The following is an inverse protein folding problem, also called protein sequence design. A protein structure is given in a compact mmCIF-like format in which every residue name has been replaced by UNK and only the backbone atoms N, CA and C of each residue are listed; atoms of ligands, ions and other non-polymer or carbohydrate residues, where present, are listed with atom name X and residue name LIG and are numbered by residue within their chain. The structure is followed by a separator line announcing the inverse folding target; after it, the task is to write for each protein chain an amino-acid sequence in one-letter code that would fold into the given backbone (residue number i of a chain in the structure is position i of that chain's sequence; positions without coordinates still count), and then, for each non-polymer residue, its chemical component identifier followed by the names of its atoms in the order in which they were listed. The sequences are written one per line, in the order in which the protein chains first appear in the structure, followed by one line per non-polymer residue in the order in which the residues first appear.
data_IF_264278450284
#
_entry.id   IF_264278450284
#
_cell.length_a   1.000
_cell.length_b   1.000
_cell.length_c   1.000
_cell.angle_alpha   90.00
_cell.angle_beta   90.00
_cell.angle_gamma   90.00
#
_symmetry.space_group_name_H-M   'P 1'
#
loop_
_entity.id
_entity.type
_entity.pdbx_description
1 polymer ?
#
# COMPACT_ATOMS: atom_id res chain seq x y z
N UNK A 1 19.14 5.05 6.53
CA UNK A 1 17.90 5.64 5.14
C UNK A 1 17.28 6.10 4.77
N UNK A 2 17.32 6.79 3.38
CA UNK A 2 16.55 7.71 2.77
C UNK A 2 15.16 8.00 3.44
N UNK A 3 14.64 9.08 4.47
CA UNK A 3 12.81 9.18 4.33
C UNK A 3 12.25 9.33 2.84
N UNK A 4 11.23 8.72 2.59
CA UNK A 4 10.23 8.84 1.71
C UNK A 4 9.14 9.37 2.14
N UNK A 5 8.44 9.83 1.59
CA UNK A 5 7.06 10.17 1.59
C UNK A 5 6.44 10.44 0.20
N UNK A 6 5.12 9.36 0.47
CA UNK A 6 3.95 9.15 -0.87
C UNK A 6 3.10 9.26 -0.58
N UNK A 7 1.99 9.38 -1.56
CA UNK A 7 0.34 9.31 -1.50
C UNK A 7 -0.08 8.39 -2.02
N UNK A 8 -1.15 7.98 -1.91
CA UNK A 8 -2.49 6.86 -2.40
C UNK A 8 -3.90 7.12 -2.89
N UNK A 9 -3.95 6.89 -4.06
CA UNK A 9 -5.19 7.35 -4.39
C UNK A 9 -6.52 5.79 -4.44
N UNK A 10 -7.37 6.19 -4.10
CA UNK A 10 -8.95 5.48 -4.73
C UNK A 10 -8.80 5.36 -6.07
N UNK A 11 -8.99 4.17 -6.28
CA UNK A 11 -9.19 3.98 -8.27
C UNK A 11 -10.74 4.32 -8.10
N UNK A 12 -11.37 5.54 -8.17
CA UNK A 12 -13.11 6.18 -8.37
C UNK A 12 -12.98 7.01 -8.92
N UNK A 13 -12.35 7.26 -9.94
CA UNK A 13 -12.23 8.88 -10.45
C UNK A 13 -12.44 8.69 -12.07
N UNK A 14 -12.58 10.03 -12.46
CA UNK A 14 -12.56 9.91 -13.84
C UNK A 14 -10.87 10.13 -14.66
N UNK A 15 -10.43 9.72 -15.59
CA UNK A 15 -9.48 9.32 -16.49
C UNK A 15 -8.44 11.07 -15.93
N UNK A 16 -9.17 12.36 -16.63
CA UNK A 16 -8.58 13.28 -16.75
C UNK A 16 -8.01 13.78 -14.87
N UNK A 17 -8.99 13.53 -13.89
CA UNK A 17 -8.21 13.59 -12.86
C UNK A 17 -7.10 13.36 -12.24
N UNK A 18 -7.37 11.91 -12.46
CA UNK A 18 -5.96 10.84 -12.18
C UNK A 18 -4.58 11.60 -12.86
N UNK A 19 -4.47 12.04 -14.27
CA UNK A 19 -3.54 13.02 -15.12
C UNK A 19 -3.41 14.45 -13.69
N UNK A 20 -4.73 15.60 -13.90
CA UNK A 20 -4.53 16.74 -12.79
C UNK A 20 -3.78 16.31 -11.34
N UNK A 21 -3.89 15.21 -10.96
CA UNK A 21 -3.97 14.75 -9.24
C UNK A 21 -2.20 13.94 -9.54
N UNK A 22 -1.92 13.29 -10.24
CA UNK A 22 -0.51 13.04 -10.39
C UNK A 22 0.66 14.31 -10.94
N UNK A 23 0.16 15.45 -11.67
CA UNK A 23 0.93 16.28 -12.21
C UNK A 23 1.47 17.15 -10.39
N UNK A 24 0.15 17.21 -9.75
CA UNK A 24 0.28 18.20 -8.85
C UNK A 24 1.43 17.27 -7.44
N UNK A 25 1.52 16.47 -7.17
CA UNK A 25 1.72 15.93 -6.45
C UNK A 25 3.27 15.29 -7.19
N UNK A 26 3.64 15.29 -7.92
CA UNK A 26 5.45 15.96 -8.28
C UNK A 26 5.12 16.92 -8.70
N UNK A 27 4.74 17.69 -8.97
CA UNK A 27 5.29 19.35 -8.63
C UNK A 27 5.80 19.40 -7.04
N UNK A 28 4.59 19.12 -6.13
CA UNK A 28 5.09 19.08 -4.65
C UNK A 28 6.14 18.49 -4.47
N UNK A 29 6.81 17.34 -5.45
CA UNK A 29 8.38 16.42 -4.84
C UNK A 29 7.80 15.42 -4.07
N UNK A 30 6.85 14.88 -4.45
CA UNK A 30 6.55 13.53 -3.27
C UNK A 30 7.04 12.05 -3.87
N UNK A 31 7.65 11.43 -3.34
CA UNK A 31 8.94 10.27 -3.62
C UNK A 31 7.86 9.05 -4.67
N UNK A 32 6.95 8.87 -4.16
CA UNK A 32 6.17 8.11 -4.90
C UNK A 32 4.49 8.16 -4.67
N UNK A 33 3.60 7.75 -5.68
CA UNK A 33 2.57 7.42 -5.94
C UNK A 33 2.01 6.15 -5.84
N UNK A 34 0.75 5.88 -5.52
CA UNK A 34 0.21 4.37 -5.09
C UNK A 34 -1.47 4.81 -5.68
N UNK A 35 -2.01 3.50 -6.32
CA UNK A 35 -3.08 3.22 -6.74
C UNK A 35 -3.66 1.99 -6.12
N UNK A 36 -4.83 2.26 -4.87
CA UNK A 36 -5.34 1.58 -4.51
C UNK A 36 -6.21 -0.15 -5.42
N UNK A 37 -6.00 -1.63 -5.46
CA UNK A 37 -6.42 -2.05 -6.48
C UNK A 37 -7.45 -2.77 -5.25
N UNK A 38 -8.38 -1.75 -4.39
CA UNK A 38 -9.79 -2.43 -4.09
C UNK A 38 -10.75 -3.23 -4.80
N UNK A 39 -11.23 -4.12 -4.09
CA UNK A 39 -12.30 -4.83 -4.76
C UNK A 39 -13.25 -3.91 -5.34
N UNK A 40 -13.86 -4.22 -6.05
CA UNK A 40 -15.39 -3.15 -6.95
C UNK A 40 -15.41 -1.65 -7.32
N UNK A 41 -13.72 -1.64 -7.44
CA UNK A 41 -13.04 -0.41 -7.64
C UNK A 41 -12.52 -0.39 -8.98
N UNK A 42 -12.04 0.45 -9.35
CA UNK A 42 -11.18 0.33 -11.13
C UNK A 42 -10.33 -0.46 -11.24
N UNK A 43 -9.53 -1.45 -11.58
CA UNK A 43 -8.27 -1.85 -11.58
C UNK A 43 -6.96 -0.72 -11.58
N UNK A 44 -6.42 -0.82 -10.50
CA UNK A 44 -5.42 0.14 -10.57
C UNK A 44 -4.20 0.23 -11.79
N UNK A 45 -4.17 -0.52 -12.25
CA UNK A 45 -3.26 -0.11 -13.37
C UNK A 45 -3.65 1.06 -14.85
N UNK A 46 -5.07 0.75 -14.65
CA UNK A 46 -5.63 1.94 -15.82
C UNK A 46 -5.50 2.94 -15.63
N UNK A 47 -5.57 3.96 -13.96
CA UNK A 47 -5.21 4.94 -13.63
C UNK A 47 -4.00 5.17 -13.35
N UNK A 48 -3.09 4.02 -13.03
CA UNK A 48 -1.36 4.16 -13.49
C UNK A 48 -1.32 4.81 -14.77
N UNK A 49 -1.23 4.66 -15.84
CA UNK A 49 -1.02 4.56 -16.77
C UNK A 49 -1.33 5.89 -17.06
N UNK A 50 -2.67 6.19 -17.10
CA UNK A 50 -3.08 8.02 -16.93
C UNK A 50 -1.41 8.62 -16.36
N UNK A 51 -1.29 8.33 -14.92
CA UNK A 51 -0.93 8.86 -14.16
C UNK A 51 0.62 8.75 -14.85
N UNK A 52 1.12 8.13 -15.35
CA UNK A 52 2.78 7.81 -15.70
C UNK A 52 3.18 8.29 -16.94
N UNK A 53 1.84 8.86 -17.83
CA UNK A 53 1.79 9.28 -18.83
C UNK A 53 2.02 11.12 -18.63
N UNK A 54 1.37 11.68 -17.69
CA UNK A 54 1.27 12.77 -16.99
C UNK A 54 2.69 13.53 -16.00
N UNK A 55 3.40 12.86 -15.60
CA UNK A 55 4.51 12.76 -14.86
C UNK A 55 5.79 12.08 -15.90
N UNK A 56 6.96 12.72 -14.75
CA UNK A 56 8.53 12.74 -15.29
C UNK A 56 9.49 12.04 -14.24
N UNK A 57 9.24 12.21 -12.97
CA UNK A 57 9.94 11.34 -12.10
C UNK A 57 9.34 10.92 -10.87
N UNK A 58 8.38 11.38 -10.64
CA UNK A 58 7.47 10.68 -9.40
C UNK A 58 7.74 9.12 -9.66
N UNK A 59 8.34 8.08 -9.13
CA UNK A 59 8.01 6.55 -8.64
C UNK A 59 6.34 5.90 -8.63
N UNK A 60 5.61 5.52 -9.21
CA UNK A 60 4.52 5.20 -9.23
C UNK A 60 4.20 3.32 -9.18
N UNK A 61 3.41 2.92 -8.54
CA UNK A 61 2.96 1.40 -8.82
C UNK A 61 1.24 1.05 -7.57
N UNK A 62 1.06 0.08 -8.20
CA UNK A 62 -0.28 -0.40 -7.48
C UNK A 62 0.01 -0.93 -5.86
N UNK A 63 -0.86 -0.74 -5.11
CA UNK A 63 -1.12 -0.59 -3.72
C UNK A 63 -2.45 -1.76 -3.26
N UNK A 64 -2.78 -2.51 -3.73
CA UNK A 64 -1.51 -4.21 -4.30
C UNK A 64 -2.46 -4.30 -5.40
N UNK A 65 -1.74 -4.83 -6.19
CA UNK A 65 -2.42 -6.27 -7.25
C UNK A 65 -2.45 -7.61 -6.37
N UNK A 66 -3.31 -8.47 -6.42
CA UNK A 66 -3.17 -9.90 -5.97
C UNK A 66 -3.41 -11.20 -7.15
N UNK A 67 -2.33 -11.93 -6.67
CA UNK A 67 -2.01 -13.47 -7.64
C UNK A 67 -3.61 -14.55 -7.25
N UNK A 68 -4.56 -13.78 -6.65
CA UNK A 68 -5.83 -14.84 -6.37
C UNK A 68 -6.63 -14.25 -7.59
N UNK A 69 -7.28 -12.82 -7.71
CA UNK A 69 -7.82 -11.91 -8.71
C UNK A 69 -7.26 -12.12 -10.18
N UNK A 70 -5.93 -12.12 -10.17
CA UNK A 70 -5.53 -11.90 -11.47
C UNK A 70 -4.01 -12.97 -11.54
N UNK A 71 -4.01 -13.65 -12.60
CA UNK A 71 -2.96 -14.69 -12.87
C UNK A 71 -1.30 -13.44 -12.92
N UNK A 72 -0.29 -14.37 -12.32
CA UNK A 72 0.93 -13.84 -12.61
C UNK A 72 1.04 -13.61 -13.93
N UNK A 73 0.99 -13.95 -14.89
CA UNK A 73 1.55 -13.51 -16.43
C UNK A 73 0.71 -12.35 -16.74
N UNK A 74 -0.95 -11.74 -16.01
CA UNK A 74 -1.29 -10.81 -16.58
C UNK A 74 -0.89 -9.37 -15.70
N UNK A 75 -0.12 -10.02 -14.41
CA UNK A 75 0.45 -9.61 -13.78
C UNK A 75 1.45 -8.85 -14.16
N UNK A 76 2.83 -9.57 -14.76
CA UNK A 76 4.21 -9.53 -15.14
C UNK A 76 3.38 -8.35 -16.86
N UNK A 77 2.57 -9.02 -17.73
CA UNK A 77 2.44 -8.05 -18.63
C UNK A 77 2.30 -6.21 -18.47
N UNK A 78 1.13 -6.04 -17.31
CA UNK A 78 0.85 -4.86 -16.85
C UNK A 78 1.55 -3.98 -16.17
N UNK A 79 2.44 -4.42 -15.30
CA UNK A 79 3.70 -3.88 -14.68
C UNK A 79 4.95 -3.73 -15.71
N UNK A 80 4.79 -4.89 -16.89
CA UNK A 80 5.78 -4.38 -17.99
C UNK A 80 5.09 -3.12 -18.96
N UNK A 81 3.89 -3.00 -19.19
CA UNK A 81 3.27 -1.58 -19.41
C UNK A 81 3.62 -0.49 -18.51
N UNK A 82 3.30 -0.39 -17.40
CA UNK A 82 3.59 0.50 -16.82
C UNK A 82 5.19 0.81 -16.42
N UNK A 83 5.87 0.13 -16.44
CA UNK A 83 7.35 0.62 -16.61
C UNK A 83 7.23 0.76 -17.80
N UNK A 84 7.28 0.83 -18.85
CA UNK A 84 7.60 1.30 -20.31
C UNK A 84 7.26 2.48 -20.27
N UNK A 85 5.74 2.75 -20.36
CA UNK A 85 5.40 4.13 -20.26
C UNK A 85 5.76 4.85 -19.14
N UNK A 86 6.11 4.83 -18.07
CA UNK A 86 6.97 5.63 -17.04
C UNK A 86 7.96 5.89 -17.27
N UNK A 87 8.90 4.86 -18.05
CA UNK A 87 10.46 5.34 -18.34
C UNK A 87 11.35 4.59 -17.17
N UNK A 88 10.55 3.54 -17.00
CA UNK A 88 11.32 2.88 -15.62
C UNK A 88 11.76 3.22 -14.34
N UNK A 89 10.15 4.26 -13.63
CA UNK A 89 9.45 4.52 -12.45
C UNK A 89 9.00 3.63 -12.12
N UNK A 90 8.45 2.09 -12.86
CA UNK A 90 7.24 1.65 -11.69
C UNK A 90 7.83 0.78 -10.79
N UNK A 91 7.01 0.02 -9.44
CA UNK A 91 7.25 -0.62 -8.77
C UNK A 91 6.19 -1.84 -8.96
N UNK A 92 6.49 -2.69 -8.03
CA UNK A 92 5.35 -3.56 -8.34
C UNK A 92 4.56 -4.21 -7.07
N UNK A 93 3.68 -3.52 -6.40
CA UNK A 93 2.97 -3.95 -5.35
C UNK A 93 1.83 -5.16 -5.15
N UNK A 94 2.66 -6.20 -4.46
CA UNK A 94 2.10 -7.02 -4.26
C UNK A 94 0.95 -7.54 -2.75
N UNK A 95 0.29 -8.00 -2.57
CA UNK A 95 -0.71 -8.53 -1.37
C UNK A 95 -1.50 -9.79 -1.77
N UNK A 96 -1.81 -10.62 -0.93
CA UNK A 96 -3.07 -11.56 -1.00
C UNK A 96 -4.75 -11.19 -1.13
N UNK A 97 -4.18 -9.77 -1.11
CA UNK A 97 -5.75 -9.20 -1.13
C UNK A 97 -6.51 -9.46 0.31
N UNK A 98 -7.45 -8.87 0.39
CA UNK A 98 -8.62 -8.52 1.32
C UNK A 98 -10.13 -8.54 0.76
N UNK A 99 -10.75 -9.44 1.71
CA UNK A 99 -12.39 -9.67 1.50
C UNK A 99 -12.46 -10.45 -0.09
N UNK A 100 -11.28 -11.69 -0.39
CA UNK A 100 -12.01 -12.53 -1.55
C UNK A 100 -12.94 -13.40 -1.10
N UNK A 101 -13.08 -14.02 0.14
CA UNK A 101 -14.33 -14.76 0.80
C UNK A 101 -15.58 -14.15 0.16
N UNK A 102 -15.64 -12.50 0.19
CA UNK A 102 -17.15 -12.31 -0.41
C UNK A 102 -17.12 -12.52 -2.00
N UNK A 103 -15.77 -13.16 -2.69
CA UNK A 103 -16.23 -13.19 -3.98
C UNK A 103 -16.12 -15.16 -4.06
N UNK A 104 -16.23 -15.69 -2.84
CA UNK A 104 -15.90 -17.10 -2.88
C UNK A 104 -14.85 -17.68 -3.68
N UNK A 105 -13.76 -16.80 -2.93
CA UNK A 105 -12.28 -16.74 -3.51
C UNK A 105 -11.49 -17.69 -2.36
N UNK A 106 -10.97 -18.67 -2.27
CA UNK A 106 -9.96 -19.52 -0.94
C UNK A 106 -8.58 -18.70 -1.36
N UNK A 107 -8.18 -18.34 -0.57
CA UNK A 107 -6.87 -17.84 -0.38
C UNK A 107 -5.99 -19.30 0.53
N UNK A 108 -6.10 -20.19 -0.36
CA UNK A 108 -5.13 -21.11 -0.30
C UNK A 108 -3.72 -20.85 -0.34
N UNK A 109 -2.45 -21.81 0.36
CA UNK A 109 -1.24 -21.70 0.70
C UNK A 109 -0.59 -19.84 0.23
N UNK A 110 -0.99 -19.16 1.40
CA UNK A 110 -0.46 -17.94 0.57
C UNK A 110 0.71 -17.66 0.86
N UNK A 111 1.78 -18.09 1.10
CA UNK A 111 2.71 -18.01 1.28
C UNK A 111 3.61 -18.69 0.07
N UNK A 112 3.04 -19.67 -0.48
CA UNK A 112 3.60 -20.57 -1.58
C UNK A 112 3.15 -19.76 -2.88
N UNK A 113 1.71 -19.53 -2.60
CA UNK A 113 0.74 -18.48 -4.28
C UNK A 113 1.80 -16.92 -4.01
N UNK A 114 2.10 -16.85 -3.15
CA UNK A 114 2.82 -15.14 -3.03
C UNK A 114 4.53 -15.26 -4.00
N UNK A 115 5.40 -16.71 -3.04
CA UNK A 115 6.67 -16.53 -3.48
C UNK A 115 6.63 -17.00 -5.34
N UNK A 116 5.81 -17.57 -5.82
CA UNK A 116 5.63 -18.29 -7.20
C UNK A 116 4.85 -17.28 -7.70
N UNK A 117 4.23 -16.25 -7.73
CA UNK A 117 3.77 -15.33 -7.97
C UNK A 117 4.90 -14.58 -8.66
N UNK A 118 5.60 -14.14 -7.72
CA UNK A 118 6.52 -12.89 -7.67
C UNK A 118 7.44 -13.72 -8.52
N UNK A 119 7.82 -15.28 -8.71
CA UNK A 119 8.92 -15.94 -9.44
C UNK A 119 8.31 -15.74 -10.84
N UNK A 120 6.99 -15.94 -11.03
CA UNK A 120 6.96 -15.97 -12.52
C UNK A 120 6.65 -14.52 -13.29
N UNK A 121 6.20 -13.70 -12.31
CA UNK A 121 6.64 -12.05 -12.71
C UNK A 121 7.98 -12.11 -12.74
N UNK A 122 8.96 -11.80 -11.98
CA UNK A 122 10.09 -12.06 -12.46
C UNK A 122 11.21 -12.94 -14.03
N UNK A 123 10.50 -14.00 -13.77
CA UNK A 123 10.83 -14.82 -14.97
C UNK A 123 10.19 -14.25 -16.36
N UNK A 124 8.81 -13.99 -16.91
CA UNK A 124 8.57 -13.31 -17.98
C UNK A 124 9.49 -12.02 -17.55
N UNK A 125 9.48 -10.99 -17.06
CA UNK A 125 10.30 -9.77 -17.18
C UNK A 125 11.38 -9.47 -17.58
N UNK A 126 12.25 -10.73 -17.29
CA UNK A 126 13.76 -11.50 -17.37
C UNK A 126 13.80 -12.31 -19.06
N UNK A 127 12.64 -12.58 -19.84
CA UNK A 127 12.57 -13.05 -21.14
C UNK A 127 12.77 -14.40 -20.80
N UNK A 128 12.71 -14.85 -19.78
CA UNK A 128 13.55 -16.50 -19.70
C UNK A 128 12.95 -17.29 -20.22
N UNK A 129 13.33 -18.54 -20.95
CA UNK A 129 12.80 -19.27 -21.95
C UNK A 129 12.39 -20.87 -21.37
N UNK A 130 13.37 -21.09 -19.77
CA UNK A 130 13.01 -22.65 -19.47
C UNK A 130 11.60 -22.39 -19.19
N UNK A 131 10.69 -23.55 -19.00
CA UNK A 131 9.64 -23.59 -18.21
C UNK A 131 9.68 -23.62 -16.73
N UNK A 132 8.89 -22.82 -16.25
CA UNK A 132 8.06 -22.89 -14.68
C UNK A 132 7.41 -23.88 -14.23
N UNK A 133 8.17 -24.81 -13.54
CA UNK A 133 7.31 -25.97 -12.91
C UNK A 133 7.31 -25.79 -11.39
N UNK A 134 5.75 -24.67 -11.19
CA UNK A 134 6.02 -24.32 -9.69
C UNK A 134 4.48 -25.56 -9.14
N UNK A 135 4.35 -25.37 -7.52
CA UNK A 135 3.36 -26.18 -7.16
C UNK A 135 2.01 -25.90 -7.32
N UNK A 136 2.09 -24.45 -7.87
CA UNK A 136 0.66 -23.38 -8.02
C UNK A 136 0.49 -23.05 -9.44
N UNK A 137 1.99 -22.47 -9.92
CA UNK A 137 2.00 -21.87 -10.92
C UNK A 137 2.60 -22.69 -11.94
N UNK A 138 2.53 -22.56 -13.71
CA UNK A 138 3.07 -23.77 -14.56
C UNK A 138 3.43 -22.63 -15.74
N UNK A 139 4.75 -22.30 -16.03
CA UNK A 139 4.48 -21.95 -17.29
C UNK A 139 5.40 -22.66 -18.70
N UNK A 140 5.18 -23.02 -19.94
CA UNK A 140 6.09 -23.95 -20.57
C UNK A 140 6.78 -22.91 -20.97
N UNK A 141 7.97 -23.52 -22.14
CA UNK A 141 9.03 -22.97 -22.88
C UNK A 141 8.59 -21.45 -23.61
N UNK A 142 7.44 -21.68 -23.84
CA UNK A 142 6.75 -20.32 -25.21
C UNK A 142 5.96 -19.82 -24.11
N UNK A 143 5.85 -19.61 -23.02
CA UNK A 143 5.52 -18.92 -22.81
C UNK A 143 6.04 -17.51 -21.84
N UNK A 144 6.41 -16.44 -23.25
CA UNK A 144 7.23 -15.50 -22.89
C UNK A 144 6.28 -13.84 -23.21
N UNK A 145 6.45 -12.82 -22.97
CA UNK A 145 5.97 -12.09 -23.26
C UNK A 145 6.77 -11.63 -24.99
N UNK A 146 5.46 -11.41 -25.88
CA UNK A 146 5.74 -11.08 -26.95
C UNK A 146 6.39 -9.35 -27.23
N UNK A 147 7.14 -8.83 -26.50
CA UNK A 147 7.23 -7.62 -26.38
C UNK A 147 8.57 -6.98 -26.20
N UNK A 148 9.05 -6.02 -26.15
CA UNK A 148 10.40 -5.34 -25.58
C UNK A 148 10.11 -5.19 -23.98
N UNK A 149 10.71 -5.64 -22.91
CA UNK A 149 10.50 -5.09 -21.72
C UNK A 149 11.49 -4.08 -21.41
N UNK A 150 10.95 -3.29 -20.52
CA UNK A 150 12.23 -1.91 -20.66
C UNK A 150 13.05 -2.57 -19.59
N UNK A 151 12.85 -3.43 -18.42
CA UNK A 151 13.72 -3.37 -17.35
C UNK A 151 13.35 -5.10 -16.67
N UNK A 152 14.39 -6.05 -16.85
CA UNK A 152 14.48 -7.33 -16.20
C UNK A 152 13.70 -7.35 -14.77
N UNK A 153 13.97 -6.23 -13.73
CA UNK A 153 13.84 -5.99 -12.61
C UNK A 153 12.83 -4.92 -12.56
N UNK A 154 12.23 -5.08 -11.51
CA UNK A 154 10.99 -3.99 -11.51
C UNK A 154 10.98 -4.06 -9.77
N UNK A 155 11.51 -3.03 -8.74
CA UNK A 155 11.09 -2.98 -7.37
C UNK A 155 10.13 -3.79 -6.90
N UNK A 156 10.12 -4.68 -5.74
CA UNK A 156 8.54 -5.17 -5.28
C UNK A 156 8.64 -4.81 -3.75
N UNK A 157 7.26 -4.19 -3.91
CA UNK A 157 6.35 -4.30 -2.46
C UNK A 157 5.39 -5.33 -2.02
N UNK A 158 5.42 -5.71 -0.87
CA UNK A 158 4.59 -6.74 -0.58
C UNK A 158 3.86 -5.87 0.62
N UNK A 159 2.62 -6.27 0.31
CA UNK A 159 1.50 -5.61 1.35
C UNK A 159 1.28 -6.63 2.26
N UNK A 160 1.80 -6.40 3.28
CA UNK A 160 1.13 -7.62 4.85
C UNK A 160 1.26 -7.58 6.23
N UNK A 161 -0.07 -7.55 6.88
CA UNK A 161 0.45 -7.47 7.94
C UNK A 161 1.27 -8.75 8.71
N UNK A 162 0.57 -10.04 8.23
CA UNK A 162 1.45 -11.39 9.09
C UNK A 162 2.58 -11.55 9.06
N UNK A 163 3.41 -12.77 9.69
CA UNK A 163 4.64 -12.47 9.94
C UNK A 163 5.18 -13.74 8.91
N UNK A 164 4.51 -14.61 8.61
CA UNK A 164 4.85 -15.51 7.38
C UNK A 164 4.82 -14.89 6.11
N UNK A 165 4.13 -13.84 5.64
CA UNK A 165 4.33 -13.15 4.44
C UNK A 165 5.34 -11.85 4.59
N UNK A 166 5.41 -11.59 5.74
CA UNK A 166 6.67 -10.33 6.21
C UNK A 166 8.53 -11.12 6.05
N UNK A 167 8.10 -12.26 6.54
CA UNK A 167 9.30 -13.19 6.27
C UNK A 167 9.39 -13.77 4.98
N UNK A 168 8.60 -13.92 3.73
CA UNK A 168 8.85 -13.95 2.67
C UNK A 168 9.36 -12.75 2.21
N UNK A 169 8.48 -11.73 2.66
CA UNK A 169 9.08 -10.14 1.82
C UNK A 169 10.96 -10.22 2.20
N UNK A 170 11.16 -10.20 3.39
CA UNK A 170 12.80 -10.23 4.06
C UNK A 170 13.69 -11.07 2.96
N UNK A 171 13.01 -12.34 2.58
CA UNK A 171 13.56 -12.72 1.65
C UNK A 171 13.73 -12.31 0.23
N UNK A 172 12.81 -11.97 -0.39
CA UNK A 172 12.44 -11.40 -1.65
C UNK A 172 12.13 -9.98 -2.24
N UNK A 173 12.03 -9.05 -1.37
CA UNK A 173 11.37 -7.99 -1.53
C UNK A 173 12.19 -6.70 -1.34
N UNK A 174 11.75 -5.52 -1.97
CA UNK A 174 12.36 -4.15 -1.47
C UNK A 174 11.92 -3.47 -0.60
N UNK A 175 10.50 -3.70 -0.53
CA UNK A 175 9.49 -3.15 0.46
C UNK A 175 8.67 -3.54 1.28
N UNK A 176 8.13 -3.58 2.33
CA UNK A 176 7.13 -4.25 2.89
C UNK A 176 6.10 -3.01 3.93
N UNK A 177 4.98 -3.24 2.90
CA UNK A 177 3.53 -2.30 3.44
C UNK A 177 2.92 -2.75 3.73
N UNK A 178 2.15 -1.98 5.44
CA UNK A 178 1.47 -2.57 6.14
C UNK A 178 0.26 -1.34 6.04
N UNK A 179 -0.70 -1.92 5.24
CA UNK A 179 -1.62 -0.97 5.40
C UNK A 179 -3.09 -0.66 5.98
N UNK A 180 -3.60 0.16 6.14
CA UNK A 180 -4.10 0.89 7.23
C UNK A 180 -3.55 0.84 8.48
N UNK A 181 -2.09 1.72 8.80
CA UNK A 181 -1.21 1.63 9.68
C UNK A 181 -0.44 2.91 9.85
N UNK A 182 -0.64 2.93 11.02
CA UNK A 182 0.60 4.36 10.67
C UNK A 182 0.64 4.55 12.53
N UNK A 183 0.90 3.03 13.46
CA UNK A 183 1.69 3.21 14.29
C UNK A 183 2.64 2.78 14.71
N UNK A 184 3.40 3.75 15.17
CA UNK A 184 4.82 3.46 15.36
C UNK A 184 5.40 2.35 15.80
N UNK A 185 5.00 1.72 16.83
CA UNK A 185 5.69 0.43 17.45
C UNK A 185 5.32 -0.66 16.60
N UNK A 186 4.65 -0.41 15.58
CA UNK A 186 4.86 -1.98 14.35
C UNK A 186 5.90 -1.88 13.38
N UNK A 187 6.20 -0.75 13.01
CA UNK A 187 7.94 -0.42 12.69
C UNK A 187 8.73 -1.78 13.69
N UNK A 188 8.96 -1.54 14.67
CA UNK A 188 9.65 -2.58 14.99
C UNK A 188 9.38 -4.10 15.46
N UNK A 189 7.76 -4.57 15.18
CA UNK A 189 7.40 -5.77 14.87
C UNK A 189 7.31 -6.06 13.50
N UNK A 190 7.51 -5.42 12.22
CA UNK A 190 7.77 -5.95 11.32
C UNK A 190 9.39 -5.88 11.03
N UNK A 191 10.01 -4.96 11.18
CA UNK A 191 11.40 -5.35 11.44
C UNK A 191 11.78 -6.55 12.16
N UNK A 192 11.44 -7.04 12.83
CA UNK A 192 11.20 -8.18 13.63
C UNK A 192 11.03 -9.77 12.43
N UNK A 193 10.04 -9.14 12.02
CA UNK A 193 8.99 -10.40 11.37
C UNK A 193 10.10 -10.45 9.96
N UNK A 194 10.81 -9.39 9.35
CA UNK A 194 11.50 -9.44 8.07
C UNK A 194 12.59 -10.17 8.01
N UNK A 195 13.47 -9.75 9.02
CA UNK A 195 14.83 -10.09 9.58
C UNK A 195 14.69 -11.62 9.24
N UNK A 196 13.38 -12.46 10.28
CA UNK A 196 13.39 -13.72 9.51
C UNK A 196 13.95 -14.52 8.73
N UNK A 197 13.34 -13.88 7.39
CA UNK A 197 13.59 -13.90 6.37
C UNK A 197 14.37 -13.31 5.37
N UNK A 198 15.08 -12.59 6.10
CA UNK A 198 16.25 -11.72 5.28
C UNK A 198 17.54 -12.92 5.66
N UNK A 199 17.76 -13.30 7.04
CA UNK A 199 18.48 -14.27 7.32
C UNK A 199 18.32 -15.37 6.71
N UNK A 200 17.35 -15.99 6.34
CA UNK A 200 17.29 -17.29 5.64
C UNK A 200 17.84 -17.10 3.87
N UNK A 201 17.68 -15.90 3.80
CA UNK A 201 17.88 -15.82 2.31
C UNK A 201 20.06 -15.14 1.95
N UNK A 202 20.26 -14.79 2.94
CA UNK A 202 21.57 -14.34 3.59
C UNK A 202 21.40 -12.64 3.36
N UNK A 203 20.02 -11.83 3.12
CA UNK A 203 20.14 -10.92 3.18
C UNK A 203 20.21 -9.88 4.75
N UNK A 204 20.79 -8.51 4.36
CA UNK A 204 20.69 -8.05 5.43
C UNK A 204 19.38 -8.01 5.80
N UNK A 205 19.24 -7.14 7.09
CA UNK A 205 18.13 -7.89 7.90
C UNK A 205 16.97 -5.99 7.74
N UNK A 206 17.68 -5.41 7.21
CA UNK A 206 17.54 -4.18 6.69
C UNK A 206 17.16 -3.70 5.47
N UNK A 207 17.74 -4.61 4.57
CA UNK A 207 17.26 -4.68 2.90
C UNK A 207 15.88 -4.75 2.63
N UNK A 208 14.69 -4.71 3.17
CA UNK A 208 13.66 -4.11 2.86
C UNK A 208 13.35 -3.15 3.51
N UNK A 209 12.75 -2.41 3.27
CA UNK A 209 12.57 -1.05 3.64
C UNK A 209 11.09 -1.06 4.33
N UNK A 210 10.61 -0.54 5.22
CA UNK A 210 9.06 -0.54 5.95
C UNK A 210 7.97 0.74 5.35
N UNK A 211 7.14 0.50 5.11
CA UNK A 211 6.69 1.06 4.61
C UNK A 211 4.85 1.65 5.51
N UNK A 212 4.42 2.50 6.23
CA UNK A 212 3.72 2.54 7.09
C UNK A 212 2.04 3.94 6.56
N UNK A 213 1.61 3.09 5.87
CA UNK A 213 0.01 3.83 5.21
C UNK A 213 -1.55 3.66 5.36
N UNK A 214 -1.92 4.67 5.87
CA UNK A 214 -3.38 5.09 5.93
C UNK A 214 -4.26 5.70 5.54
N UNK A 215 -5.30 5.85 6.08
CA UNK A 215 -6.53 6.76 5.87
C UNK A 215 -5.64 8.28 6.36
N UNK A 216 -5.30 9.06 5.36
CA UNK A 216 -5.28 11.08 6.09
C UNK A 216 -6.45 11.67 5.71
N UNK A 217 -6.61 12.40 7.01
CA UNK A 217 -7.34 13.54 7.13
C UNK A 217 -6.57 14.89 7.21
N UNK A 218 -6.23 15.85 6.32
CA UNK A 218 -5.36 16.92 7.39
C UNK A 218 -6.30 18.03 6.92
N UNK A 219 -6.28 19.11 7.86
CA UNK A 219 -7.44 20.66 7.81
C UNK A 219 -6.41 21.10 8.84
N UNK A 220 -6.72 22.29 8.53
CA UNK A 220 -6.55 23.51 9.82
C UNK A 220 -7.72 23.44 11.08
N UNK A 221 -8.85 22.89 10.70
CA UNK A 221 -9.74 22.13 12.04
C UNK A 221 -9.38 20.57 12.33
N UNK A 222 -8.19 20.83 13.32
CA UNK A 222 -7.74 19.10 13.40
C UNK A 222 -8.87 18.88 14.31
N UNK A 223 -10.28 19.05 14.83
CA UNK A 223 -11.52 18.41 14.90
C UNK A 223 -11.97 17.57 13.87
N UNK A 224 -12.44 18.48 13.45
CA UNK A 224 -13.59 18.13 11.74
C UNK A 224 -12.13 17.17 11.25
N UNK A 225 -11.27 17.26 11.00
CA UNK A 225 -10.29 16.08 10.33
C UNK A 225 -10.27 14.95 11.02
N UNK A 226 -10.27 15.02 12.28
CA UNK A 226 -10.02 13.50 13.42
C UNK A 226 -11.68 13.02 13.33
N UNK A 227 -13.23 13.82 13.20
CA UNK A 227 -14.24 13.25 12.79
C UNK A 227 -14.26 12.53 11.59
N UNK A 228 -14.03 13.05 10.38
CA UNK A 228 -13.86 12.28 9.12
C UNK A 228 -12.91 11.87 8.73
N UNK A 229 -11.76 11.71 9.77
CA UNK A 229 -10.49 10.29 9.83
C UNK A 229 -11.58 9.27 10.29
N UNK A 230 -12.84 9.33 11.32
CA UNK A 230 -12.87 7.70 12.20
C UNK A 230 -14.47 7.76 11.12
N UNK A 231 -14.81 7.96 10.64
CA UNK A 231 -15.61 7.63 9.55
C UNK A 231 -14.82 6.61 8.36
N UNK A 232 -14.13 6.97 8.21
CA UNK A 232 -13.45 6.36 7.04
C UNK A 232 -12.77 4.98 7.39
N UNK A 233 -12.06 5.37 8.85
CA UNK A 233 -11.07 4.33 9.53
C UNK A 233 -12.39 3.41 10.32
N UNK A 234 -13.54 3.41 10.42
CA UNK A 234 -14.79 2.52 10.81
C UNK A 234 -15.00 1.75 9.93
N UNK A 235 -14.40 2.08 8.57
CA UNK A 235 -15.25 0.84 7.56
C UNK A 235 -14.32 -0.19 7.42
N UNK A 236 -12.66 -0.39 7.59
CA UNK A 236 -11.85 -1.38 7.82
C UNK A 236 -11.37 -1.64 9.07
N UNK A 237 -11.09 -0.92 10.33
CA UNK A 237 -11.25 -1.18 11.73
C UNK A 237 -11.03 -2.90 11.99
N UNK A 238 -12.37 -2.94 11.90
CA UNK A 238 -13.03 -4.56 12.76
C UNK A 238 -11.53 -5.57 12.00
N UNK A 239 -11.56 -5.24 10.87
CA UNK A 239 -10.39 -6.30 10.15
C UNK A 239 -8.95 -6.12 10.43
N UNK A 240 -8.38 -5.14 10.46
CA UNK A 240 -7.13 -4.79 11.03
C UNK A 240 -6.52 -4.50 12.10
N UNK A 241 -7.15 -4.02 13.08
CA UNK A 241 -7.58 -4.01 14.79
C UNK A 241 -6.89 -4.84 15.42
N UNK A 242 -7.24 -6.34 14.80
CA UNK A 242 -6.74 -7.62 15.73
C UNK A 242 -5.51 -7.92 15.25
N UNK A 243 -4.65 -7.40 13.83
CA UNK A 243 -3.56 -7.62 13.47
C UNK A 243 -2.32 -7.38 13.82
N UNK A 244 -2.94 -6.13 14.97
CA UNK A 244 -1.55 -5.25 15.26
C UNK A 244 -1.38 -5.85 16.90
N UNK A 245 -0.30 -6.49 17.10
CA UNK A 245 -0.02 -6.77 18.45
C UNK A 245 0.55 -6.02 19.63
N UNK A 246 0.48 -4.94 19.29
CA UNK A 246 0.94 -4.21 20.26
C UNK A 246 -0.44 -3.25 20.67
N UNK A 247 -1.53 -3.06 20.43
CA UNK A 247 -2.58 -2.92 20.86
C UNK A 247 -3.49 -3.71 21.10
N UNK A 248 -4.39 -3.56 22.07
CA UNK A 248 -5.09 -4.39 23.07
C UNK A 248 -6.72 -3.72 22.74
N UNK A 249 -7.53 -4.37 22.26
CA UNK A 249 -8.99 -4.04 21.33
C UNK A 249 -10.07 -5.02 21.70
N UNK A 250 -10.95 -4.13 22.37
CA UNK A 250 -11.93 -5.34 23.13
C UNK A 250 -12.66 -5.99 22.09
N UNK A 251 -12.94 -7.20 21.71
CA UNK A 251 -13.70 -8.43 20.83
C UNK A 251 -15.08 -7.21 20.42
N UNK A 252 -15.75 -6.84 21.39
CA UNK A 252 -17.09 -7.16 21.59
C UNK A 252 -17.18 -5.16 21.28
N UNK A 253 -16.16 -3.95 21.04
CA UNK A 253 -16.02 -3.18 20.10
C UNK A 253 -15.97 -2.85 18.82
N UNK A 254 -14.85 -4.14 18.71
CA UNK A 254 -14.89 -4.21 17.45
C UNK A 254 -16.19 -5.22 16.55
N UNK A 255 -16.90 -5.95 17.40
CA UNK A 255 -18.29 -6.51 16.79
C UNK A 255 -19.61 -5.51 16.97
N UNK A 256 -19.78 -4.42 17.37
CA UNK A 256 -20.33 -3.59 17.34
C UNK A 256 -19.95 -2.74 16.75
N UNK A 257 -18.62 -2.39 16.56
CA UNK A 257 -18.28 -1.28 15.25
C UNK A 257 -18.77 -1.95 13.76
N UNK A 258 -18.23 -3.09 13.56
CA UNK A 258 -19.31 -3.73 12.69
C UNK A 258 -20.32 -4.13 11.85
N UNK A 259 -21.21 -4.33 13.33
CA UNK A 259 -22.62 -4.11 13.35
C UNK A 259 -23.31 -2.65 12.41
N UNK A 260 -22.59 -1.66 13.19
CA UNK A 260 -22.53 -0.37 12.82
C UNK A 260 -22.43 -0.29 10.61
N UNK A 261 -21.39 -0.59 10.56
CA UNK A 261 -20.84 -0.82 9.39
C UNK A 261 -21.85 -1.44 8.42
N UNK A 262 -22.16 -2.58 8.60
CA UNK A 262 -23.24 -3.46 8.05
C UNK A 262 -24.53 -2.82 8.20
N UNK A 263 -25.24 -1.80 9.06
CA UNK A 263 -26.48 -1.11 8.99
C UNK A 263 -25.87 0.48 8.14
N UNK A 264 -24.96 0.36 7.86
CA UNK A 264 -24.40 2.04 6.41
C UNK A 264 -24.84 3.02 8.29
N UNK A 265 -24.64 2.38 9.20
CA UNK A 265 -24.36 3.59 10.03
C UNK A 265 -23.08 3.81 10.84
N UNK A 266 -22.49 4.28 9.45
CA UNK A 266 -21.29 5.21 10.01
C UNK A 266 -20.56 6.01 11.18
N UNK A 267 -21.77 6.91 11.20
CA UNK A 267 -21.73 8.13 12.66
C UNK A 267 -21.25 7.28 13.69
N UNK A 268 -22.32 6.30 14.06
CA UNK A 268 -22.29 5.50 15.11
C UNK A 268 -21.10 4.48 14.89
N UNK A 269 -20.62 3.98 14.13
CA UNK A 269 -19.44 3.45 13.97
C UNK A 269 -17.89 4.08 14.64
N UNK A 270 -17.77 5.32 14.11
CA UNK A 270 -17.02 6.43 13.54
C UNK A 270 -16.91 6.84 15.52
N UNK A 271 -18.00 7.04 16.37
CA UNK A 271 -18.17 7.42 17.50
C UNK A 271 -17.64 6.03 18.49
N UNK A 272 -17.28 4.99 17.99
CA UNK A 272 -16.59 4.31 19.18
C UNK A 272 -15.24 3.88 19.00
N UNK A 273 -14.64 4.74 17.99
CA UNK A 273 -13.30 4.79 17.68
C UNK A 273 -12.73 6.24 18.72
N UNK A 274 -11.98 5.58 19.88
CA UNK A 274 -11.40 6.95 20.44
C UNK A 274 -10.12 7.54 19.84
N UNK A 275 -9.56 8.47 19.87
CA UNK A 275 -8.33 9.51 19.31
C UNK A 275 -6.97 8.70 19.30
N UNK A 276 -7.17 8.08 20.33
CA UNK A 276 -6.04 7.38 20.62
C UNK A 276 -6.16 6.06 19.98
N UNK A 277 -6.85 5.45 19.33
CA UNK A 277 -6.83 4.07 18.88
C UNK A 277 -7.00 5.21 17.19
N UNK A 278 -7.42 5.98 17.02
CA UNK A 278 -7.35 6.31 15.97
C UNK A 278 -6.03 6.53 15.26
N UNK A 279 -4.90 7.15 16.24
CA UNK A 279 -3.97 7.48 16.04
C UNK A 279 -3.29 6.36 14.93
N UNK A 280 -3.49 5.19 15.62
CA UNK A 280 -2.74 4.19 15.21
C UNK A 280 -3.12 3.52 13.75
N UNK A 281 -4.21 4.05 13.30
CA UNK A 281 -4.66 4.03 11.66
C UNK A 281 -5.35 4.96 11.15
N UNK A 282 -4.43 6.11 11.12
CA UNK A 282 -4.70 7.30 10.35
C UNK A 282 -3.77 8.45 10.69
N UNK A 283 -3.50 8.90 10.15
CA UNK A 283 -2.82 10.43 9.86
C UNK A 283 -4.28 11.64 10.04
N UNK A 284 -4.51 12.00 11.35
CA UNK A 284 -5.62 12.85 11.40
C UNK A 284 -5.11 14.22 11.84
N UNK A 285 -5.82 15.17 12.02
CA UNK A 285 -6.33 16.55 12.53
C UNK A 285 -4.98 17.86 11.38
N UNK A 286 -4.24 18.56 12.51
CA UNK A 286 -3.48 19.52 11.97
C UNK A 286 -2.41 19.26 10.74
N UNK A 287 -1.82 20.34 9.96
CA UNK A 287 -0.45 19.54 9.62
C UNK A 287 0.58 19.70 10.45
N UNK A 288 0.22 19.96 11.86
CA UNK A 288 1.35 20.05 12.87
C UNK A 288 1.26 19.06 13.29
N UNK A 289 0.26 18.33 13.72
CA UNK A 289 -0.33 16.55 14.72
C UNK A 289 0.31 16.13 13.20
N UNK A 290 -0.19 16.13 11.82
CA UNK A 290 0.47 15.01 11.27
C UNK A 290 1.56 14.92 11.09
N UNK A 291 3.10 15.88 10.98
CA UNK A 291 3.72 16.30 10.82
C UNK A 291 4.80 15.29 12.01
N UNK A 292 4.06 16.31 13.62
CA UNK A 292 4.53 15.10 14.53
C UNK A 292 4.42 13.81 14.42
N UNK A 293 3.50 12.60 14.18
CA UNK A 293 2.80 11.80 13.82
C UNK A 293 4.35 10.95 12.95
N UNK A 294 3.97 11.28 11.33
CA UNK A 294 5.21 11.29 10.87
C UNK A 294 6.32 11.22 11.26
N UNK A 295 6.85 12.05 11.59
CA UNK A 295 8.46 11.81 12.06
C UNK A 295 8.70 10.96 13.50
N UNK A 296 7.51 10.45 14.62
CA UNK A 296 7.35 9.70 15.49
C UNK A 296 7.58 8.22 14.51
N UNK A 297 6.79 8.05 13.11
CA UNK A 297 6.62 7.15 12.12
C UNK A 297 8.23 6.71 12.14
N UNK A 298 9.14 8.08 11.46
CA UNK A 298 10.61 7.76 10.78
C UNK A 298 11.57 7.57 12.01
N UNK A 299 11.17 8.31 13.06
CA UNK A 299 12.01 8.23 14.47
C UNK A 299 11.70 6.14 14.59
N UNK A 300 10.54 5.93 14.53
CA UNK A 300 11.13 4.12 14.94
C UNK A 300 11.87 3.38 14.06
N UNK A 301 11.62 3.88 12.46
CA UNK A 301 12.80 3.40 11.55
C UNK A 301 12.11 2.85 10.58
N UNK A 302 10.71 3.27 9.87
CA UNK A 302 9.87 3.08 8.95
C UNK A 302 11.24 4.20 7.91
N UNK A 303 10.96 3.67 6.59
CA UNK A 303 11.78 4.17 5.37
C UNK A 303 10.73 5.03 4.34
N UNK A 304 9.11 5.15 4.56
CA UNK A 304 8.58 5.32 3.71
C UNK A 304 7.21 5.74 4.64
N UNK A 305 6.48 6.84 4.46
CA UNK A 305 5.21 7.04 4.76
C UNK A 305 4.20 7.57 3.62
N UNK A 306 2.80 6.72 3.52
CA UNK A 306 1.90 7.32 2.69
C UNK A 306 0.66 7.20 3.17
N UNK A 307 0.51 8.86 2.70
CA UNK A 307 -1.16 9.59 2.75
C UNK A 307 -1.56 9.13 2.42
N UNK A 308 -2.86 8.30 2.85
CA UNK A 308 -3.97 7.72 2.01
C UNK A 308 -5.12 8.89 2.22
N UNK A 309 -6.12 8.11 0.93
CA UNK A 309 -7.24 8.93 0.80
C UNK A 309 -8.53 9.24 2.33
N UNK A 310 -8.97 9.85 2.29
CA UNK A 310 -9.61 10.82 1.44
C UNK A 310 -8.00 12.05 1.20
N UNK A 311 -7.51 12.53 2.06
CA UNK A 311 -6.33 13.18 2.64
C UNK A 311 -6.50 14.70 3.44
N UNK A 312 -7.80 14.72 2.99
CA UNK A 312 -8.58 16.48 4.06
C UNK A 312 -10.25 16.41 4.06
N UNK A 313 -10.73 16.67 4.42
CA UNK A 313 -11.93 16.94 4.93
C UNK A 313 -12.24 17.56 2.85
N UNK A 314 -11.87 17.91 2.01
CA UNK A 314 -11.50 17.48 0.44
C UNK A 314 -10.42 17.37 0.48
N UNK A 315 -10.49 16.30 -1.02
CA UNK A 315 -9.04 15.78 -1.35
C UNK A 315 -8.57 16.59 -2.04
N UNK A 316 -8.77 17.92 -2.32
CA UNK A 316 -8.17 19.03 -3.18
C UNK A 316 -7.49 19.97 -1.89
N UNK A 317 -7.98 19.89 -0.55
CA UNK A 317 -7.46 20.86 0.17
C UNK A 317 -6.54 20.28 1.32
N UNK A 318 -7.39 18.55 1.13
CA UNK A 318 -5.65 17.86 1.66
C UNK A 318 -4.20 17.52 1.15
N UNK A 319 -4.37 17.10 -0.03
CA UNK A 319 -3.14 17.20 -0.85
C UNK A 319 -2.54 18.64 -0.87
N UNK A 320 -3.32 19.82 -1.05
CA UNK A 320 -2.41 20.97 -1.03
C UNK A 320 -1.82 21.52 0.67
N UNK A 321 -2.23 20.70 1.60
CA UNK A 321 -2.08 21.42 2.63
C UNK A 321 -0.44 20.01 3.41
N UNK A 322 -0.89 19.01 2.80
CA UNK A 322 -0.07 18.05 2.71
C UNK A 322 1.35 18.52 1.58
N UNK A 323 1.45 18.86 0.78
CA UNK A 323 1.61 19.42 -0.14
C UNK A 323 3.22 20.73 0.16
N UNK A 324 2.05 21.59 0.85
CA UNK A 324 2.49 22.91 0.94
C UNK A 324 3.10 22.96 2.24
N UNK A 325 2.53 22.36 3.47
CA UNK A 325 3.18 22.36 4.54
C UNK A 325 4.02 20.88 5.11
N UNK A 326 2.81 19.92 5.36
CA UNK A 326 3.47 18.80 5.68
C UNK A 326 4.67 18.36 5.26
N UNK A 327 4.78 17.89 3.99
CA UNK A 327 6.15 17.62 3.30
C UNK A 327 6.95 18.12 3.13
N UNK A 328 7.33 19.60 2.97
CA UNK A 328 8.72 20.70 2.98
C UNK A 328 9.07 20.56 4.81
N UNK A 329 8.33 20.59 5.67
CA UNK A 329 8.54 20.20 6.99
C UNK A 329 9.22 18.98 7.15
N UNK A 330 8.67 17.69 6.86
CA UNK A 330 10.14 16.36 7.05
C UNK A 330 10.94 15.87 6.22
N UNK A 331 11.34 16.85 5.50
CA UNK A 331 12.36 17.33 4.25
C UNK A 331 13.53 17.96 5.21
N UNK A 332 13.09 18.90 5.98
CA UNK A 332 14.47 19.82 7.08
C UNK A 332 15.22 18.43 7.92
#
# INVERSE_FOLDING_TARGET
MRREVSVAFQSDKGAAAYAALARRVEEYGFDALSVYGDLMFQPPIGPLLIMAGATARIRLGPATMNPYTLHPVEIAGQIALLDAVSGGRAYLGLARGAWLDSLGIAQTKPVATMREAVAVVRHLLAQERAPFDGAIFHLSAHNVLHYEVARAAVPLMIGTWGPRLAALAGEIADEVKIGGCVNPAMVAVMRGRIAVGARRAGRDADAAGIVLGAVTVVDEDGAAARRRAKEEVALYLPTVAGLDPTLSVEPELLERMERAVQRGDRQSAAALISDDLLRAFAFAGTPAEVIAHAEAIFAAGASRIEFGTPHGLTDARGIQLLGEQVLPALRR
#
